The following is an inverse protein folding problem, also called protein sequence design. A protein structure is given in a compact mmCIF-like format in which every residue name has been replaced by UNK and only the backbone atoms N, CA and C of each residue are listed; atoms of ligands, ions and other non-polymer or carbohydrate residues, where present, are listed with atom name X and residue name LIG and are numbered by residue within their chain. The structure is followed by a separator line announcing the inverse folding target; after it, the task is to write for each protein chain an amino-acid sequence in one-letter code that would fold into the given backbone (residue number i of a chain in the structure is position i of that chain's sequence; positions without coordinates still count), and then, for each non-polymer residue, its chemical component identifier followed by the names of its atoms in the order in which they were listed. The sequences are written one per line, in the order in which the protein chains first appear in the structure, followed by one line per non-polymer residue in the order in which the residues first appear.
data_IF_139080309148
#
_entry.id   IF_139080309148
#
_cell.length_a   1.000
_cell.length_b   1.000
_cell.length_c   1.000
_cell.angle_alpha   90.00
_cell.angle_beta   90.00
_cell.angle_gamma   90.00
#
_symmetry.space_group_name_H-M   'P 1'
#
loop_
_entity.id
_entity.type
_entity.pdbx_description
1 polymer ?
#
# COMPACT_ATOMS: atom_id res chain seq x y z
N UNK A 1 -39.09 7.50 -0.34
CA UNK A 1 -38.28 8.49 0.32
C UNK A 1 -37.02 8.15 -0.40
N UNK A 2 -36.52 9.31 -1.10
CA UNK A 2 -35.51 9.47 -2.28
C UNK A 2 -33.94 9.49 -1.46
N UNK A 3 -33.44 8.64 -1.62
CA UNK A 3 -32.00 8.46 -0.87
C UNK A 3 -31.06 8.56 -2.14
N UNK A 4 -30.23 9.86 -2.31
CA UNK A 4 -29.32 9.50 -3.33
C UNK A 4 -28.14 9.48 -2.70
N UNK A 5 -27.05 8.74 -2.59
CA UNK A 5 -25.85 8.87 -2.32
C UNK A 5 -24.55 8.55 -3.00
N UNK A 6 -23.96 9.34 -3.69
CA UNK A 6 -22.62 9.04 -4.38
C UNK A 6 -21.63 8.41 -3.57
N UNK A 7 -20.35 7.94 -4.17
CA UNK A 7 -19.87 6.63 -3.69
C UNK A 7 -18.83 7.08 -2.45
N UNK A 8 -18.43 6.98 -1.05
CA UNK A 8 -17.05 5.68 -0.67
C UNK A 8 -17.08 5.14 -1.38
N UNK A 9 -16.04 5.29 -2.23
CA UNK A 9 -15.19 4.13 -2.87
C UNK A 9 -14.50 3.93 -2.09
N UNK A 10 -14.64 2.81 -0.85
CA UNK A 10 -14.25 1.93 0.52
C UNK A 10 -14.38 1.04 0.10
N UNK A 11 -14.12 0.33 -1.42
CA UNK A 11 -14.13 -0.96 -1.86
C UNK A 11 -14.03 -1.24 -3.36
N UNK A 12 -13.55 -2.28 -3.43
CA UNK A 12 -13.49 -2.66 -4.94
C UNK A 12 -14.60 -4.14 -5.51
N UNK A 13 -14.64 -4.09 -6.45
CA UNK A 13 -15.38 -5.30 -6.96
C UNK A 13 -14.54 -6.04 -8.20
N UNK A 14 -14.32 -7.60 -7.66
CA UNK A 14 -13.80 -8.46 -8.59
C UNK A 14 -14.58 -9.33 -9.02
N UNK A 15 -14.82 -9.68 -10.57
CA UNK A 15 -15.36 -10.62 -10.95
C UNK A 15 -14.36 -11.53 -11.78
N UNK A 16 -14.60 -12.62 -11.72
CA UNK A 16 -13.32 -14.02 -12.31
C UNK A 16 -14.72 -14.69 -13.33
N UNK A 17 -14.33 -14.95 -14.37
CA UNK A 17 -14.94 -15.42 -15.12
C UNK A 17 -14.41 -17.54 -14.53
N UNK A 18 -15.08 -18.35 -15.60
CA UNK A 18 -14.55 -19.84 -15.50
C UNK A 18 -13.08 -20.12 -15.30
N UNK A 19 -12.07 -19.61 -16.19
CA UNK A 19 -10.85 -19.67 -16.31
C UNK A 19 -9.75 -18.57 -15.54
N UNK A 20 -10.42 -17.75 -15.07
CA UNK A 20 -9.93 -16.89 -14.43
C UNK A 20 -9.47 -17.05 -12.35
N UNK A 21 -8.40 -16.99 -11.98
CA UNK A 21 -8.06 -16.98 -10.91
C UNK A 21 -7.48 -15.87 -10.36
N UNK A 22 -7.53 -15.31 -8.79
CA UNK A 22 -6.46 -14.53 -8.81
C UNK A 22 -6.05 -14.65 -6.97
N UNK A 23 -5.19 -14.50 -6.60
CA UNK A 23 -4.35 -14.56 -5.42
C UNK A 23 -4.43 -12.92 -4.70
N UNK A 24 -5.47 -13.44 -3.74
CA UNK A 24 -5.50 -11.93 -2.49
C UNK A 24 -4.58 -12.40 -1.12
N UNK A 25 -3.51 -11.39 -0.75
CA UNK A 25 -2.82 -11.29 0.24
C UNK A 25 -3.40 -10.87 1.45
N UNK A 26 -4.76 -9.86 1.40
CA UNK A 26 -5.19 -9.61 2.70
C UNK A 26 -6.70 -10.43 2.67
N UNK A 27 -6.30 -11.60 3.46
CA UNK A 27 -7.63 -12.42 3.43
C UNK A 27 -8.59 -11.95 3.95
N UNK A 28 -8.61 -11.11 4.98
CA UNK A 28 -9.58 -10.39 6.02
C UNK A 28 -10.16 -9.47 4.99
N UNK A 29 -9.78 -8.58 3.89
CA UNK A 29 -10.44 -7.46 3.15
C UNK A 29 -11.29 -7.88 2.32
N UNK A 30 -11.60 -8.75 2.17
CA UNK A 30 -12.58 -9.49 1.36
C UNK A 30 -13.84 -9.38 2.24
N UNK A 31 -14.75 -8.63 2.12
CA UNK A 31 -16.30 -8.16 2.97
C UNK A 31 -17.08 -9.22 2.40
N UNK A 32 -17.45 -9.53 0.87
CA UNK A 32 -18.28 -10.05 0.92
C UNK A 32 -17.76 -10.74 -0.24
N UNK A 33 -18.66 -12.45 -0.81
CA UNK A 33 -18.42 -13.38 -1.64
C UNK A 33 -19.52 -14.01 -2.52
N UNK A 34 -19.79 -14.19 -3.75
CA UNK A 34 -20.57 -14.41 -4.72
C UNK A 34 -19.65 -15.81 -5.30
N UNK A 35 -20.53 -16.85 -5.01
CA UNK A 35 -19.69 -18.04 -5.90
C UNK A 35 -19.93 -19.31 -5.11
N UNK A 36 -19.00 -20.26 -5.66
CA UNK A 36 -19.51 -21.95 -5.34
C UNK A 36 -17.84 -21.60 -3.90
N UNK A 37 -18.69 -22.10 -2.94
CA UNK A 37 -17.36 -22.43 -1.50
C UNK A 37 -16.15 -23.09 -2.45
N UNK A 38 -16.02 -24.23 -2.90
CA UNK A 38 -15.35 -24.61 -3.37
C UNK A 38 -13.95 -23.65 -4.28
N UNK A 39 -15.05 -22.84 -4.65
CA UNK A 39 -14.03 -21.84 -5.37
C UNK A 39 -12.82 -21.28 -4.83
N UNK A 40 -12.49 -21.18 -3.24
CA UNK A 40 -12.12 -20.09 -2.46
C UNK A 40 -11.19 -21.27 -1.63
N UNK A 41 -9.42 -21.07 -1.64
CA UNK A 41 -8.57 -21.72 -1.17
C UNK A 41 -7.83 -20.53 -0.08
N UNK A 42 -7.61 -20.86 1.39
CA UNK A 42 -6.60 -19.74 1.75
C UNK A 42 -5.23 -20.92 2.27
N UNK A 43 -4.28 -20.31 2.26
CA UNK A 43 -3.19 -21.23 2.55
C UNK A 43 -2.31 -19.63 2.83
N UNK A 44 -1.29 -20.32 3.85
CA UNK A 44 -0.25 -19.84 4.13
C UNK A 44 0.77 -19.35 3.49
N UNK A 45 1.74 -18.40 3.63
CA UNK A 45 2.31 -17.98 2.98
C UNK A 45 3.82 -18.16 3.34
N UNK A 46 4.87 -18.14 3.20
CA UNK A 46 6.45 -18.65 3.11
C UNK A 46 6.95 -17.82 2.65
N UNK A 47 6.85 -16.60 3.43
CA UNK A 47 7.95 -15.20 3.29
C UNK A 47 8.83 -15.85 4.03
N UNK A 48 9.75 -15.96 3.30
CA UNK A 48 11.11 -16.05 3.38
C UNK A 48 12.24 -16.40 4.98
N UNK A 49 11.42 -16.25 6.05
CA UNK A 49 11.72 -16.32 7.72
C UNK A 49 10.87 -15.19 8.23
N UNK A 50 10.11 -14.66 7.82
CA UNK A 50 9.26 -13.23 8.48
C UNK A 50 8.08 -13.46 8.82
N UNK A 51 7.30 -12.97 10.09
CA UNK A 51 7.94 -11.89 10.48
C UNK A 51 7.91 -12.52 12.47
N UNK A 52 8.68 -13.52 12.97
CA UNK A 52 8.96 -13.89 13.59
C UNK A 52 7.12 -14.62 14.88
N UNK A 53 6.11 -13.76 14.32
CA UNK A 53 4.98 -14.19 15.10
C UNK A 53 3.66 -14.12 14.81
N UNK A 54 3.28 -13.47 13.35
CA UNK A 54 2.23 -13.76 12.62
C UNK A 54 2.29 -14.53 11.01
N UNK A 55 1.22 -15.25 11.04
CA UNK A 55 1.25 -16.31 10.20
C UNK A 55 0.42 -15.80 9.07
N UNK A 56 0.98 -15.06 7.94
CA UNK A 56 0.05 -14.08 6.81
C UNK A 56 -0.42 -15.23 5.72
N UNK A 57 -1.65 -15.13 5.30
CA UNK A 57 -2.69 -15.69 4.58
C UNK A 57 -2.14 -15.18 3.14
N UNK A 58 -2.69 -15.76 2.01
CA UNK A 58 -3.30 -16.10 0.81
C UNK A 58 -4.77 -16.44 0.38
N UNK A 59 -5.57 -16.31 -0.22
CA UNK A 59 -6.76 -17.03 -0.37
C UNK A 59 -6.53 -16.57 -2.12
N UNK A 60 -6.68 -18.05 -2.33
CA UNK A 60 -6.93 -18.47 -4.26
C UNK A 60 -8.30 -18.04 -4.40
N UNK A 61 -9.02 -17.35 -5.60
CA UNK A 61 -10.00 -17.80 -5.46
C UNK A 61 -10.15 -18.05 -7.12
N UNK A 62 -11.31 -18.79 -7.26
CA UNK A 62 -11.23 -19.01 -8.85
C UNK A 62 -13.02 -18.82 -9.54
N UNK A 63 -12.71 -18.40 -10.33
CA UNK A 63 -13.96 -18.39 -11.03
C UNK A 63 -15.02 -19.49 -11.21
N UNK A 64 -16.06 -19.23 -11.88
CA UNK A 64 -16.82 -18.02 -12.02
C UNK A 64 -17.38 -17.99 -10.53
N UNK A 65 -16.68 -16.54 -10.23
CA UNK A 65 -17.33 -15.84 -8.80
C UNK A 65 -17.49 -13.85 -9.15
N UNK A 66 -17.45 -13.81 -7.68
CA UNK A 66 -17.75 -12.26 -7.52
C UNK A 66 -17.17 -11.97 -6.27
N UNK A 67 -16.75 -11.05 -5.91
CA UNK A 67 -16.27 -10.46 -4.71
C UNK A 67 -16.01 -8.87 -4.61
N UNK A 68 -16.02 -8.86 -3.02
CA UNK A 68 -15.81 -7.20 -2.43
C UNK A 68 -14.65 -7.38 -1.71
N UNK A 69 -13.18 -6.18 -2.01
CA UNK A 69 -12.25 -6.27 -1.29
C UNK A 69 -12.58 -4.63 -0.60
N UNK A 70 -13.10 -4.56 0.42
CA UNK A 70 -12.65 -3.41 1.50
C UNK A 70 -11.53 -2.57 1.77
N UNK A 71 -11.35 -1.46 1.18
CA UNK A 71 -10.05 -0.79 0.90
C UNK A 71 -9.88 0.27 2.33
N UNK A 72 -8.34 0.15 2.69
CA UNK A 72 -8.32 1.27 4.03
C UNK A 72 -8.79 2.85 3.34
N UNK A 73 -9.28 3.17 4.72
CA UNK A 73 -9.66 4.86 4.50
C UNK A 73 -8.83 5.32 3.59
N UNK A 74 -8.76 6.39 2.63
CA UNK A 74 -7.99 7.12 2.29
C UNK A 74 -7.08 6.66 0.79
N UNK A 75 -7.27 4.93 1.40
CA UNK A 75 -6.50 4.45 0.20
C UNK A 75 -7.37 4.06 -1.30
N UNK A 76 -6.91 3.87 -2.27
CA UNK A 76 -7.56 3.51 -3.34
C UNK A 76 -6.76 2.02 -4.30
N UNK A 77 -7.00 1.46 -5.29
CA UNK A 77 -6.26 0.30 -5.46
C UNK A 77 -6.23 0.94 -7.64
N UNK A 78 -5.23 0.62 -7.39
CA UNK A 78 -4.80 1.10 -9.07
C UNK A 78 -4.37 -1.00 -9.59
N UNK A 79 -4.38 -1.09 -10.71
CA UNK A 79 -3.47 -2.48 -10.92
C UNK A 79 -2.63 -1.97 -11.54
N UNK A 80 -1.30 -2.87 -11.83
CA UNK A 80 -0.14 -2.84 -12.60
C UNK A 80 -0.44 -4.21 -13.14
N UNK A 81 0.14 -3.91 -14.30
CA UNK A 81 0.43 -5.55 -15.66
C UNK A 81 1.68 -5.92 -15.01
N UNK A 82 2.14 -6.75 -14.72
CA UNK A 82 3.63 -7.26 -14.86
C UNK A 82 4.11 -8.36 -16.22
N UNK A 83 5.30 -7.77 -16.74
CA UNK A 83 5.28 -8.46 -17.85
C UNK A 83 6.52 -9.73 -17.25
N UNK A 84 7.34 -10.75 -18.07
CA UNK A 84 7.45 -11.66 -17.85
C UNK A 84 9.06 -11.66 -17.48
N UNK A 85 9.81 -10.01 -18.19
CA UNK A 85 10.80 -9.56 -17.64
C UNK A 85 11.35 -9.17 -16.94
N UNK A 86 10.04 -8.55 -15.56
CA UNK A 86 9.94 -7.93 -14.52
C UNK A 86 10.64 -8.11 -13.63
N UNK A 87 11.58 -6.80 -13.05
CA UNK A 87 12.70 -7.09 -11.68
C UNK A 87 12.11 -5.81 -11.27
N UNK A 88 10.91 -5.51 -11.13
CA UNK A 88 10.60 -4.54 -9.76
C UNK A 88 10.07 -5.35 -8.44
N UNK A 89 10.82 -4.85 -7.11
CA UNK A 89 10.63 -5.37 -6.09
C UNK A 89 9.65 -4.27 -5.43
N UNK A 90 8.71 -4.80 -4.63
CA UNK A 90 7.09 -4.57 -4.23
C UNK A 90 7.28 -4.65 -2.71
N UNK A 91 6.83 -3.15 -1.99
CA UNK A 91 6.50 -3.96 -0.78
C UNK A 91 5.20 -4.73 -0.40
N UNK A 92 5.36 -5.73 -0.02
CA UNK A 92 3.92 -6.93 0.11
C UNK A 92 2.97 -6.35 0.71
N UNK A 93 3.05 -4.91 1.49
CA UNK A 93 1.96 -4.59 2.30
C UNK A 93 1.05 -3.52 1.24
N UNK A 94 1.81 -3.09 0.25
CA UNK A 94 1.28 -2.29 -0.84
C UNK A 94 0.48 -3.30 -1.84
N UNK A 95 0.82 -4.70 -1.95
CA UNK A 95 -0.01 -5.56 -2.65
C UNK A 95 -1.74 -6.32 -1.78
N UNK A 96 -2.45 -6.08 -2.29
CA UNK A 96 -3.66 -6.70 -2.43
C UNK A 96 -4.23 -8.39 -3.04
N UNK A 97 -3.90 -8.01 -4.19
CA UNK A 97 -3.99 -9.48 -5.01
C UNK A 97 -3.02 -9.69 -6.36
N UNK A 98 -3.06 -10.73 -6.81
CA UNK A 98 -1.90 -10.65 -8.12
C UNK A 98 -2.78 -12.01 -8.67
N UNK A 99 -2.75 -12.05 -9.67
CA UNK A 99 -3.39 -12.70 -11.28
C UNK A 99 -2.73 -14.06 -10.58
N UNK A 100 -3.50 -15.83 -10.76
CA UNK A 100 -2.72 -16.68 -10.70
C UNK A 100 -2.08 -17.52 -12.01
N UNK A 101 -0.71 -17.96 -11.60
CA UNK A 101 0.31 -18.05 -13.12
C UNK A 101 1.30 -17.36 -12.63
N UNK A 102 1.76 -16.20 -11.85
CA UNK A 102 2.35 -15.38 -11.57
C UNK A 102 3.47 -16.00 -11.02
N UNK A 103 4.79 -15.56 -10.54
CA UNK A 103 5.74 -16.36 -10.12
C UNK A 103 5.75 -15.59 -8.96
N UNK A 104 6.38 -15.41 -7.57
CA UNK A 104 6.59 -14.78 -6.79
C UNK A 104 7.86 -14.87 -5.77
N UNK A 105 8.95 -13.99 -5.49
CA UNK A 105 9.99 -14.65 -5.09
C UNK A 105 9.82 -13.69 -4.01
N UNK A 106 10.29 -13.94 -2.75
CA UNK A 106 10.36 -13.09 -1.66
C UNK A 106 11.87 -12.62 -1.76
N UNK A 107 12.73 -11.09 -1.55
CA UNK A 107 13.98 -10.79 -1.58
C UNK A 107 14.00 -10.07 0.28
N UNK A 108 14.79 -10.62 0.99
CA UNK A 108 15.15 -9.66 2.30
C UNK A 108 16.41 -8.85 1.62
N UNK A 109 16.22 -7.67 2.14
CA UNK A 109 17.66 -7.06 1.58
C UNK A 109 18.02 -6.16 2.82
N UNK A 110 19.55 -6.57 2.83
CA UNK A 110 20.27 -6.66 4.12
C UNK A 110 21.07 -5.02 3.95
N UNK A 111 20.27 -4.24 4.65
CA UNK A 111 20.70 -3.19 5.03
C UNK A 111 20.87 -3.07 5.92
N UNK A 112 22.58 -2.40 5.95
CA UNK A 112 23.40 -2.02 7.55
C UNK A 112 22.59 -1.26 8.43
N UNK A 113 21.40 -0.73 8.41
CA UNK A 113 20.93 -0.06 8.93
C UNK A 113 19.67 -1.23 9.63
N UNK A 114 19.47 -2.18 9.20
CA UNK A 114 18.20 -2.70 9.29
C UNK A 114 17.26 -2.84 10.15
N UNK A 115 17.97 -2.61 11.42
CA UNK A 115 17.60 -2.76 12.90
C UNK A 115 16.52 -1.21 13.52
N UNK A 116 16.70 -0.30 12.20
CA UNK A 116 15.93 0.60 12.64
C UNK A 116 14.85 0.97 11.62
N UNK A 117 14.88 -0.15 10.43
CA UNK A 117 13.33 0.01 9.51
C UNK A 117 12.88 -1.31 9.94
N UNK A 118 13.50 -2.36 10.50
CA UNK A 118 12.39 -3.78 10.51
C UNK A 118 13.01 -4.46 9.40
N UNK A 119 13.70 -5.73 9.04
CA UNK A 119 13.76 -6.17 7.54
C UNK A 119 13.02 -6.20 6.81
N UNK A 120 13.51 -5.68 5.88
CA UNK A 120 12.61 -5.09 4.37
C UNK A 120 12.91 -6.59 3.58
N UNK A 121 11.55 -7.02 3.67
CA UNK A 121 10.68 -8.07 2.84
C UNK A 121 10.07 -7.26 1.77
N UNK A 122 10.75 -7.75 0.69
CA UNK A 122 10.02 -7.22 -0.80
C UNK A 122 9.91 -8.41 -1.43
N UNK A 123 8.80 -8.64 -2.49
CA UNK A 123 8.04 -9.38 -3.00
C UNK A 123 8.56 -8.67 -4.66
N UNK A 124 9.78 -9.65 -5.39
CA UNK A 124 9.38 -9.69 -6.98
C UNK A 124 7.83 -10.74 -7.60
N UNK A 125 7.58 -10.15 -8.34
CA UNK A 125 6.92 -10.76 -9.43
C UNK A 125 6.92 -11.02 -10.31
N UNK A 126 6.95 -12.14 -11.03
CA UNK A 126 7.48 -12.29 -12.48
C UNK A 126 6.01 -12.99 -13.26
N UNK A 127 5.61 -12.27 -14.58
CA UNK A 127 4.42 -12.57 -15.42
C UNK A 127 4.71 -13.21 -16.07
N UNK A 128 3.30 -13.20 -17.22
CA UNK A 128 2.26 -12.03 -17.67
C UNK A 128 1.60 -12.41 -16.05
N UNK A 129 0.98 -11.01 -15.76
CA UNK A 129 -0.28 -11.12 -14.89
C UNK A 129 -0.35 -10.03 -14.41
N UNK A 130 -1.37 -9.52 -13.75
CA UNK A 130 -1.67 -8.10 -13.21
C UNK A 130 -1.21 -8.25 -11.12
N UNK A 131 -1.34 -7.29 -11.07
CA UNK A 131 -0.92 -6.66 -9.61
C UNK A 131 -2.38 -5.67 -8.96
N UNK A 132 -3.17 -5.95 -8.18
CA UNK A 132 -3.77 -4.95 -7.61
C UNK A 132 -2.61 -4.37 -5.75
N UNK A 133 -2.77 -3.08 -6.73
CA UNK A 133 -1.58 -2.22 -5.95
C UNK A 133 -2.21 -1.25 -5.36
N UNK A 134 -2.86 -1.24 -3.12
CA UNK A 134 -2.89 -0.39 -2.99
C UNK A 134 -2.23 0.45 -2.46
N UNK A 135 -2.46 1.86 -2.55
CA UNK A 135 -2.01 3.33 -1.75
C UNK A 135 -2.98 4.58 -1.60
N UNK A 136 -2.52 5.49 -0.77
CA UNK A 136 -2.75 6.54 -0.51
C UNK A 136 -2.85 7.54 -1.68
N UNK A 137 -3.72 8.11 -2.28
CA UNK A 137 -3.75 8.81 -3.69
C UNK A 137 -3.62 7.96 -4.51
N UNK A 138 -2.70 8.33 -5.74
CA UNK A 138 -2.44 7.51 -6.69
C UNK A 138 -0.92 7.35 -6.18
N UNK A 139 -0.57 6.27 -8.15
CA UNK A 139 1.23 5.60 -7.74
C UNK A 139 1.39 6.65 -9.05
N UNK A 140 2.39 6.94 -8.43
CA UNK A 140 3.36 7.51 -9.45
C UNK A 140 4.59 6.91 -9.77
N UNK A 141 4.90 6.94 -11.21
CA UNK A 141 6.44 6.45 -11.42
C UNK A 141 7.56 7.24 -11.93
N UNK A 142 8.57 7.26 -11.47
CA UNK A 142 9.86 8.20 -10.97
C UNK A 142 10.97 7.13 -11.95
N UNK A 143 11.33 7.80 -12.93
CA UNK A 143 12.53 7.02 -13.02
C UNK A 143 14.06 7.08 -12.84
N UNK A 144 14.43 6.17 -12.42
CA UNK A 144 16.13 6.27 -11.52
C UNK A 144 17.17 6.77 -12.39
N UNK A 145 18.14 7.02 -11.93
CA UNK A 145 18.95 7.60 -12.62
C UNK A 145 20.44 6.92 -12.45
N UNK A 146 21.29 6.83 -13.08
CA UNK A 146 22.71 5.56 -12.85
C UNK A 146 23.47 6.61 -11.43
N UNK A 147 23.53 7.76 -12.43
CA UNK A 147 24.44 8.86 -11.16
C UNK A 147 23.93 9.95 -10.00
N UNK A 148 22.25 10.07 -10.20
CA UNK A 148 21.73 11.11 -9.42
C UNK A 148 20.97 10.22 -8.54
N UNK A 149 20.87 10.69 -7.63
CA UNK A 149 19.74 10.02 -6.72
C UNK A 149 18.67 10.70 -6.84
N UNK A 150 17.12 9.41 -6.77
CA UNK A 150 15.90 9.91 -6.20
C UNK A 150 16.16 9.66 -4.44
N UNK A 151 15.30 10.77 -3.81
CA UNK A 151 15.65 10.32 -2.42
C UNK A 151 13.76 10.52 -2.67
N UNK A 152 12.92 9.08 -1.98
CA UNK A 152 11.96 8.61 -1.56
C UNK A 152 11.63 8.50 -0.37
N UNK A 153 10.53 9.27 0.35
CA UNK A 153 9.88 9.45 1.74
C UNK A 153 9.74 7.27 1.77
N UNK A 154 10.53 7.26 2.86
CA UNK A 154 10.37 5.69 3.29
C UNK A 154 8.90 4.98 3.42
N UNK A 155 7.97 5.72 4.07
CA UNK A 155 6.78 5.35 3.87
C UNK A 155 5.29 5.38 2.01
N UNK A 156 6.35 5.73 1.31
CA UNK A 156 5.92 6.26 0.10
C UNK A 156 6.45 5.27 -0.74
N UNK A 157 7.62 4.75 -0.68
CA UNK A 157 8.45 3.89 -1.82
C UNK A 157 7.36 2.47 -2.05
N UNK A 158 6.52 2.47 -3.26
CA UNK A 158 6.07 0.89 -2.67
C UNK A 158 6.98 -0.03 -3.77
N UNK A 159 7.48 0.41 -5.30
CA UNK A 159 8.56 -0.35 -6.08
C UNK A 159 9.49 0.15 -6.35
N UNK A 160 10.44 -0.91 -6.63
CA UNK A 160 11.76 0.01 -7.42
C UNK A 160 12.02 -1.33 -7.80
N UNK A 161 13.11 -0.83 -9.28
CA UNK A 161 14.33 -2.35 -9.70
C UNK A 161 15.24 -3.37 -8.94
N UNK A 162 15.11 -4.39 -9.40
CA UNK A 162 15.96 -4.99 -8.07
C UNK A 162 16.94 -4.74 -7.92
N UNK A 163 17.98 -4.29 -8.91
CA UNK A 163 19.10 -3.99 -9.48
C UNK A 163 19.59 -2.58 -8.97
N UNK A 164 18.41 -1.75 -8.63
CA UNK A 164 18.60 -0.30 -8.05
C UNK A 164 19.98 -0.79 -6.61
N UNK A 165 20.65 0.67 -6.77
CA UNK A 165 21.27 0.48 -5.07
C UNK A 165 20.01 1.50 -4.57
N UNK A 166 19.82 0.99 -3.13
CA UNK A 166 19.21 1.14 -1.95
C UNK A 166 19.71 1.47 -0.90
N UNK A 167 19.75 2.43 -0.18
CA UNK A 167 20.02 3.21 1.36
C UNK A 167 19.03 3.91 1.65
N UNK A 168 18.60 3.92 3.13
CA UNK A 168 18.96 5.13 4.42
C UNK A 168 19.05 6.40 4.48
N UNK A 169 18.60 7.38 4.35
CA UNK A 169 18.88 8.30 4.16
C UNK A 169 18.49 10.11 4.52
N UNK A 170 19.07 10.78 4.45
CA UNK A 170 18.36 12.13 4.73
C UNK A 170 18.89 13.04 4.00
N UNK A 171 18.27 14.16 3.15
CA UNK A 171 18.81 15.18 2.76
C UNK A 171 18.76 16.53 2.96
N UNK A 172 19.20 17.33 1.96
CA UNK A 172 19.47 18.68 2.83
C UNK A 172 20.27 19.11 3.43
N UNK A 173 19.79 20.44 4.30
CA UNK A 173 20.82 21.25 5.28
C UNK A 173 20.76 20.61 6.53
N UNK A 174 21.15 21.06 7.93
CA UNK A 174 20.59 20.20 9.19
C UNK A 174 18.94 20.44 9.91
N UNK A 175 18.01 21.65 9.45
CA UNK A 175 17.06 21.72 9.20
C UNK A 175 16.19 20.86 8.77
N UNK A 176 16.31 21.10 7.47
CA UNK A 176 15.58 19.42 6.35
C UNK A 176 15.92 18.53 6.75
N UNK A 177 17.36 17.75 7.45
CA UNK A 177 17.00 16.93 8.22
C UNK A 177 16.63 16.70 9.68
N UNK A 178 16.19 17.07 10.31
CA UNK A 178 15.43 17.02 11.08
C UNK A 178 14.09 17.09 10.97
N UNK A 179 13.40 17.68 10.11
CA UNK A 179 11.83 18.26 10.10
C UNK A 179 11.95 17.04 8.87
N UNK A 180 12.29 16.16 8.47
CA UNK A 180 11.86 15.26 7.18
C UNK A 180 11.95 13.73 7.83
N UNK A 181 10.88 12.98 7.23
CA UNK A 181 11.35 11.64 7.64
C UNK A 181 12.12 10.79 6.98
N UNK A 182 12.90 9.59 7.39
CA UNK A 182 13.87 8.79 6.84
C UNK A 182 13.55 8.98 5.74
N UNK A 183 14.72 8.90 4.46
CA UNK A 183 14.17 8.78 2.92
C UNK A 183 14.92 7.59 2.77
N UNK A 184 14.40 6.79 1.81
CA UNK A 184 15.23 5.92 0.19
C UNK A 184 15.96 6.95 -0.12
N UNK A 185 17.17 6.56 -0.30
CA UNK A 185 17.96 7.06 -1.13
C UNK A 185 18.55 5.73 -2.69
N UNK A 186 17.31 6.23 -3.37
CA UNK A 186 17.66 5.25 -4.78
C UNK A 186 19.05 5.80 -5.82
N UNK A 187 19.83 4.61 -6.51
CA UNK A 187 20.08 5.21 -7.83
C UNK A 187 20.22 3.59 -8.92
N UNK A 188 20.09 4.28 -9.93
CA UNK A 188 19.82 3.03 -10.94
C UNK A 188 19.16 3.06 -12.23
N UNK A 189 18.75 2.29 -12.72
CA UNK A 189 18.18 2.64 -13.98
C UNK A 189 16.29 1.32 -13.86
N UNK A 190 15.55 2.01 -14.26
CA UNK A 190 14.06 1.58 -14.64
C UNK A 190 12.93 2.37 -13.24
N UNK A 191 12.08 2.35 -13.79
CA UNK A 191 10.89 2.89 -12.58
C UNK A 191 10.91 2.64 -11.41
N UNK A 192 11.10 3.88 -10.36
CA UNK A 192 10.49 3.79 -9.20
C UNK A 192 9.16 4.09 -8.94
N UNK A 193 7.83 2.92 -8.17
CA UNK A 193 6.60 3.57 -7.94
C UNK A 193 6.57 3.73 -6.55
N UNK A 194 5.90 5.03 -6.22
CA UNK A 194 5.74 5.60 -5.08
C UNK A 194 4.43 6.39 -5.27
N UNK A 195 3.56 6.38 -3.76
CA UNK A 195 2.17 6.77 -3.75
C UNK A 195 2.02 8.33 -3.44
N UNK A 196 1.94 8.70 -3.90
CA UNK A 196 1.41 10.69 -4.32
C UNK A 196 0.69 10.76 -2.64
N UNK A 197 -0.31 10.19 -1.95
CA UNK A 197 -0.62 9.93 -1.00
C UNK A 197 -0.24 10.64 0.56
N UNK A 198 -0.51 11.87 0.79
CA UNK A 198 0.55 12.16 1.88
C UNK A 198 -0.08 11.74 3.23
N UNK A 199 0.86 11.59 3.84
CA UNK A 199 0.35 10.90 5.35
C UNK A 199 1.63 12.25 6.57
N UNK A 200 0.50 12.99 6.53
CA UNK A 200 0.82 14.28 7.32
C UNK A 200 -0.53 14.67 8.27
N UNK A 201 -0.68 14.49 9.55
CA UNK A 201 -1.74 14.61 9.74
C UNK A 201 -1.33 16.26 10.38
N UNK A 202 -0.06 17.02 10.36
CA UNK A 202 -0.20 18.08 10.95
C UNK A 202 -0.51 19.20 9.80
N UNK A 203 -0.93 18.60 8.77
CA UNK A 203 -0.92 19.23 7.20
C UNK A 203 -2.33 19.20 7.03
N UNK A 204 -2.83 17.81 7.26
CA UNK A 204 -4.29 17.42 7.65
C UNK A 204 -4.90 18.08 8.13
N UNK A 205 -4.58 18.77 9.51
CA UNK A 205 -5.24 19.63 10.60
C UNK A 205 -5.17 20.51 10.36
N UNK A 206 -4.28 21.70 9.22
CA UNK A 206 -3.94 23.03 9.22
C UNK A 206 -4.84 22.75 7.93
N UNK A 207 -4.61 22.08 6.64
CA UNK A 207 -6.11 22.29 5.84
C UNK A 207 -7.40 21.81 6.36
N UNK A 208 -7.51 20.72 7.16
CA UNK A 208 -8.88 20.85 7.62
C UNK A 208 -9.86 22.27 8.60
N UNK A 209 -8.47 23.25 9.03
CA UNK A 209 -8.96 24.62 9.63
C UNK A 209 -10.04 24.40 10.27
N UNK A 210 -10.38 23.33 11.67
CA UNK A 210 -10.73 23.19 12.29
C UNK A 210 -10.41 23.59 13.71
N UNK A 211 -8.37 23.92 13.89
CA UNK A 211 -8.21 23.79 15.12
C UNK A 211 -8.69 25.87 15.63
N UNK A 212 -8.55 26.41 14.90
CA UNK A 212 -9.00 28.04 15.20
C UNK A 212 -10.01 28.25 15.40
N UNK A 213 -11.40 27.40 14.68
CA UNK A 213 -12.77 28.01 15.15
C UNK A 213 -12.85 26.93 16.19
N UNK A 214 -12.86 25.52 16.43
CA UNK A 214 -12.83 24.97 17.80
C UNK A 214 -12.51 25.71 19.30
N UNK A 215 -11.14 26.12 19.22
CA UNK A 215 -10.49 26.94 20.20
C UNK A 215 -11.45 28.34 20.31
N UNK A 216 -12.12 28.97 19.62
CA UNK A 216 -12.92 30.10 19.30
C UNK A 216 -14.54 29.74 20.40
N UNK A 217 -14.87 28.63 19.55
CA UNK A 217 -16.09 28.07 19.69
C UNK A 217 -16.58 27.76 21.02
N UNK A 218 -15.30 27.20 21.54
CA UNK A 218 -14.66 26.62 23.61
C UNK A 218 -14.70 28.12 24.20
N UNK A 219 -14.08 29.22 23.67
CA UNK A 219 -13.75 30.96 24.63
C UNK A 219 -14.87 31.51 24.40
N UNK A 220 -15.88 31.55 23.68
CA UNK A 220 -17.22 32.17 22.59
C UNK A 220 -18.35 31.63 23.93
N UNK A 221 -18.63 30.35 24.25
CA UNK A 221 -19.87 29.58 24.38
C UNK A 221 -19.30 29.75 26.16
N UNK A 222 -19.77 30.84 26.78
CA UNK A 222 -20.21 30.77 28.41
C UNK A 222 -21.54 29.46 28.68
N UNK A 223 -21.55 29.23 29.42
CA UNK A 223 -22.25 27.68 29.73
C UNK A 223 -22.93 27.01 28.13
N UNK A 224 -22.72 25.59 29.08
CA UNK A 224 -22.80 24.29 28.38
C UNK A 224 -22.30 23.32 29.22
N UNK A 225 -22.59 23.30 30.15
CA UNK A 225 -22.90 22.38 30.75
C UNK A 225 -24.27 21.91 31.74
N UNK A 226 -25.12 21.43 31.21
CA UNK A 226 -26.05 21.02 31.62
C UNK A 226 -26.26 19.08 31.43
N UNK A 227 -26.45 18.76 32.30
CA UNK A 227 -26.55 16.99 32.39
C UNK A 227 -28.10 17.31 31.85
N UNK A 228 -28.65 16.13 31.44
CA UNK A 228 -29.77 15.87 31.55
C UNK A 228 -30.19 14.42 31.31
N UNK A 229 -30.43 13.94 32.17
CA UNK A 229 -30.89 11.86 32.59
C UNK A 229 -31.88 11.60 31.80
#
# INVERSE_FOLDING_TARGET
MNITSPPPQGHVRLTLSSEEAVHVLHTKAIIAYRGAPGNREDRFMDLAGAYRKRKWTRARLQGPCEFLLGLPQGCTLETVDIEAGSDLLFDFRHVIFFSDGMTTKSRVQKLRTAWITKELVRMQFGGPGTLGILSLGGIAAVQLHPERPLYVDAGSLVAFPHHAAVRLSVYGNPLASQQMNVQWELTGSGPALVQTGLQDPDLMEQLRGDGVFKRLLRELLPFGSVYIK
#
